data_IF_498509593777
#
_entry.id   IF_498509593777
#
_cell.length_a   1.000
_cell.length_b   1.000
_cell.length_c   1.000
_cell.angle_alpha   90.00
_cell.angle_beta   90.00
_cell.angle_gamma   90.00
#
_symmetry.space_group_name_H-M   'P 1'
#
loop_
_entity.id
_entity.type
_entity.pdbx_description
1 polymer ?
#
# COMPACT_ATOMS: atom_id res chain seq x y z
N UNK A 1 -29.14 -41.72 3.14
CA UNK A 1 -28.77 -40.56 2.82
C UNK A 1 -27.29 -40.00 2.86
N UNK A 2 -26.04 -40.04 2.01
CA UNK A 2 -25.19 -39.99 1.91
C UNK A 2 -24.54 -38.46 3.00
N UNK A 3 -23.18 -39.12 3.82
CA UNK A 3 -22.59 -37.74 4.63
C UNK A 3 -21.95 -36.35 3.62
N UNK A 4 -22.36 -36.64 2.38
CA UNK A 4 -22.39 -35.40 1.29
C UNK A 4 -23.04 -34.67 1.70
N UNK A 5 -24.04 -35.00 1.95
CA UNK A 5 -25.55 -34.18 2.39
C UNK A 5 -25.47 -33.41 3.07
N UNK A 6 -25.25 -33.45 4.64
CA UNK A 6 -25.33 -33.36 5.84
C UNK A 6 -24.24 -32.22 5.54
N UNK A 7 -23.24 -31.90 5.09
CA UNK A 7 -22.18 -30.91 5.00
C UNK A 7 -22.67 -30.11 4.17
N UNK A 8 -23.39 -30.61 3.08
CA UNK A 8 -23.89 -29.20 1.97
C UNK A 8 -25.14 -28.68 2.30
N UNK A 9 -25.54 -29.05 3.39
CA UNK A 9 -26.30 -27.99 4.12
C UNK A 9 -26.59 -27.68 5.40
N UNK A 10 -25.02 -28.20 6.01
CA UNK A 10 -24.93 -27.01 6.73
C UNK A 10 -24.08 -25.81 7.04
N UNK A 11 -24.89 -24.79 6.91
CA UNK A 11 -24.93 -23.35 7.01
C UNK A 11 -23.88 -23.00 7.88
N UNK A 12 -22.46 -22.62 7.69
CA UNK A 12 -21.43 -21.67 8.25
C UNK A 12 -20.44 -21.22 7.37
N UNK A 13 -20.87 -20.87 5.59
CA UNK A 13 -20.07 -20.57 4.60
C UNK A 13 -19.14 -19.12 4.94
N UNK A 14 -20.23 -18.23 6.29
CA UNK A 14 -19.79 -16.84 6.35
C UNK A 14 -18.71 -16.14 7.07
N UNK A 15 -17.99 -16.90 7.61
CA UNK A 15 -16.96 -16.59 9.12
C UNK A 15 -15.33 -16.37 8.36
N UNK A 16 -15.23 -16.88 7.25
CA UNK A 16 -14.13 -16.66 6.65
C UNK A 16 -13.66 -16.27 5.01
N UNK A 17 -15.08 -16.20 4.74
CA UNK A 17 -15.79 -16.19 3.17
C UNK A 17 -15.40 -14.62 2.41
N UNK A 18 -15.42 -13.65 3.72
CA UNK A 18 -15.84 -12.15 3.41
C UNK A 18 -14.44 -11.54 3.45
N UNK A 19 -13.51 -12.01 3.80
CA UNK A 19 -11.76 -11.50 3.42
C UNK A 19 -11.46 -11.48 2.26
N UNK A 20 -11.96 -12.21 1.69
CA UNK A 20 -11.09 -12.24 -0.13
C UNK A 20 -12.15 -12.32 -1.42
N UNK A 21 -13.60 -11.75 -0.51
CA UNK A 21 -14.17 -12.02 -1.66
C UNK A 21 -14.73 -10.45 -2.41
N UNK A 22 -14.18 -9.44 -1.85
CA UNK A 22 -14.21 -7.81 -2.09
C UNK A 22 -13.31 -7.54 -2.71
N UNK A 23 -12.35 -8.22 -3.02
CA UNK A 23 -11.09 -8.02 -4.41
C UNK A 23 -11.10 -8.41 -5.15
N UNK A 24 -12.27 -7.94 -5.90
CA UNK A 24 -12.29 -7.84 -8.03
C UNK A 24 -10.92 -7.26 -7.77
N UNK A 25 -10.36 -7.82 -8.18
CA UNK A 25 -9.03 -7.03 -8.57
C UNK A 25 -9.37 -6.29 -10.17
N UNK A 26 -10.13 -5.50 -9.82
CA UNK A 26 -10.29 -4.33 -11.22
C UNK A 26 -9.40 -3.78 -11.83
N UNK A 27 -8.40 -3.94 -12.31
CA UNK A 27 -8.39 -3.43 -13.57
C UNK A 27 -7.29 -2.14 -12.97
N UNK A 28 -6.21 -2.61 -12.67
CA UNK A 28 -5.04 -0.66 -12.23
C UNK A 28 -5.02 -0.18 -13.57
N UNK A 29 -5.72 0.12 -14.23
CA UNK A 29 -5.95 1.23 -15.34
C UNK A 29 -6.50 2.71 -15.34
N UNK A 30 -7.01 2.54 -14.08
CA UNK A 30 -7.41 4.21 -13.62
C UNK A 30 -6.72 4.40 -12.22
N UNK A 31 -5.57 4.76 -12.80
CA UNK A 31 -5.00 6.27 -11.78
C UNK A 31 -4.92 7.04 -12.91
N UNK A 32 -5.79 8.05 -12.31
CA UNK A 32 -6.21 9.87 -12.64
C UNK A 32 -5.27 10.29 -12.47
N UNK A 33 -4.59 10.93 -12.99
CA UNK A 33 -3.06 12.15 -12.83
C UNK A 33 -3.80 13.14 -11.71
N UNK A 34 -3.58 12.82 -10.91
CA UNK A 34 -3.86 13.96 -9.85
C UNK A 34 -2.40 14.60 -8.99
N UNK A 35 -1.77 15.49 -9.60
CA UNK A 35 -0.25 15.69 -9.43
C UNK A 35 -1.00 16.57 -8.10
N UNK A 36 -0.19 16.07 -7.12
CA UNK A 36 -0.11 16.81 -5.82
C UNK A 36 1.21 16.57 -5.47
N UNK A 37 2.09 18.34 -5.18
CA UNK A 37 3.11 18.85 -4.91
C UNK A 37 2.58 18.79 -3.22
N UNK A 38 3.43 17.87 -2.43
CA UNK A 38 3.12 17.89 -1.10
C UNK A 38 4.51 16.95 -0.76
N UNK A 39 5.66 17.79 -0.56
CA UNK A 39 6.22 17.06 -0.07
C UNK A 39 6.85 16.68 1.60
N UNK A 40 6.89 15.21 2.33
CA UNK A 40 6.68 15.02 3.16
C UNK A 40 7.99 14.31 3.76
N UNK A 41 9.66 15.38 3.72
CA UNK A 41 10.18 14.49 4.77
C UNK A 41 9.90 14.52 6.05
N UNK A 42 9.74 13.06 6.47
CA UNK A 42 9.90 12.50 7.58
C UNK A 42 11.13 13.20 8.72
N UNK A 43 10.74 14.32 9.70
CA UNK A 43 11.75 13.76 10.52
C UNK A 43 11.17 13.30 11.85
N UNK A 44 12.04 12.54 12.29
CA UNK A 44 12.23 11.93 13.62
C UNK A 44 12.13 12.47 14.20
N UNK A 45 11.22 12.35 15.80
CA UNK A 45 11.90 13.34 17.21
C UNK A 45 13.42 12.81 17.90
N UNK A 46 14.08 13.32 17.80
CA UNK A 46 15.19 13.07 18.48
C UNK A 46 14.79 13.55 19.79
N UNK A 47 15.67 12.45 21.04
CA UNK A 47 15.01 13.34 22.43
C UNK A 47 15.82 14.72 22.71
N UNK A 48 15.16 15.43 23.27
CA UNK A 48 15.39 16.46 24.35
C UNK A 48 15.76 16.47 25.25
N UNK A 49 17.10 16.30 25.29
CA UNK A 49 18.02 16.74 26.83
C UNK A 49 18.30 17.83 26.95
N UNK A 50 18.45 18.42 28.25
CA UNK A 50 18.63 19.84 29.39
C UNK A 50 18.01 21.03 28.39
N UNK A 51 17.35 21.46 29.64
CA UNK A 51 17.68 22.69 30.05
C UNK A 51 16.59 22.81 30.99
N UNK A 52 16.09 22.54 32.66
CA UNK A 52 15.24 24.10 33.39
C UNK A 52 15.98 23.58 34.85
N UNK A 53 16.72 24.82 35.17
CA UNK A 53 17.11 24.63 36.71
C UNK A 53 15.36 24.87 38.11
N UNK A 54 15.80 24.29 38.84
CA UNK A 54 15.66 24.74 39.94
C UNK A 54 15.02 23.50 41.28
N UNK A 55 15.77 22.89 42.51
CA UNK A 55 15.89 22.70 43.34
C UNK A 55 14.13 22.03 44.13
N UNK A 56 14.07 20.97 44.31
CA UNK A 56 13.42 20.49 45.56
C UNK A 56 13.64 19.00 46.17
N UNK A 57 13.83 18.32 47.22
CA UNK A 57 14.26 17.55 47.76
C UNK A 57 13.46 16.31 48.02
N UNK A 58 14.08 15.04 47.89
CA UNK A 58 13.46 13.84 48.33
C UNK A 58 11.83 13.14 48.51
N UNK A 59 11.66 11.98 47.34
CA UNK A 59 10.88 10.74 47.52
C UNK A 59 11.00 9.94 46.47
N UNK A 60 11.38 8.78 47.42
CA UNK A 60 11.47 7.40 46.81
C UNK A 60 10.07 7.23 46.19
N UNK A 61 9.82 7.35 45.45
CA UNK A 61 8.80 6.41 44.95
C UNK A 61 8.80 5.00 43.93
N UNK A 62 8.40 3.74 44.52
CA UNK A 62 8.00 2.69 43.61
C UNK A 62 7.35 2.78 42.60
N UNK A 63 8.05 1.87 41.74
CA UNK A 63 7.63 1.75 40.00
C UNK A 63 6.06 0.77 40.52
N UNK A 64 5.47 1.61 40.76
CA UNK A 64 3.87 1.27 40.10
C UNK A 64 3.70 0.87 39.01
N UNK A 65 3.61 -0.23 38.29
CA UNK A 65 3.41 -1.21 37.08
C UNK A 65 2.07 -0.72 36.80
N UNK A 66 1.96 0.27 35.64
CA UNK A 66 0.63 0.77 35.06
C UNK A 66 -0.22 -0.56 34.40
N UNK A 67 -1.05 -0.91 34.93
CA UNK A 67 -2.19 -1.97 34.54
C UNK A 67 -2.97 -0.97 33.38
N UNK A 68 -2.91 -1.72 32.26
CA UNK A 68 -3.86 -0.99 30.91
C UNK A 68 -5.02 -1.32 31.83
N UNK A 69 -5.83 -0.15 31.76
CA UNK A 69 -7.06 -0.28 32.31
C UNK A 69 -7.66 -0.45 31.31
N UNK A 70 -8.57 -1.77 30.74
CA UNK A 70 -9.46 -1.63 29.94
C UNK A 70 -10.41 -0.82 30.17
N UNK A 71 -11.14 -0.22 28.64
CA UNK A 71 -12.07 0.54 28.92
C UNK A 71 -13.27 -0.65 29.46
N UNK A 72 -14.23 -0.06 30.33
CA UNK A 72 -15.55 -0.24 31.04
C UNK A 72 -15.97 -1.26 30.28
N UNK A 73 -16.31 -2.08 30.29
CA UNK A 73 -17.70 -3.44 29.54
C UNK A 73 -18.48 -3.00 30.65
N UNK A 74 -19.76 -2.39 29.98
CA UNK A 74 -21.08 -2.27 30.65
C UNK A 74 -21.45 -3.39 31.30
N UNK A 75 -22.29 -3.35 32.37
CA UNK A 75 -22.78 -4.45 32.79
C UNK A 75 -24.29 -5.14 31.95
N UNK A 76 -24.55 -5.65 30.98
CA UNK A 76 -25.33 -5.97 30.24
C UNK A 76 -26.49 -6.18 31.56
N UNK A 77 -27.32 -5.25 31.84
CA UNK A 77 -28.73 -5.18 32.87
C UNK A 77 -29.13 -6.29 32.70
N UNK A 78 -28.88 -7.79 33.26
CA UNK A 78 -30.33 -8.82 33.14
C UNK A 78 -31.13 -8.28 34.99
N UNK A 79 -32.52 -8.52 34.55
CA UNK A 79 -33.18 -7.91 36.07
C UNK A 79 -32.58 -9.20 36.75
N UNK A 80 -32.04 -8.93 37.67
CA UNK A 80 -31.80 -9.86 39.01
C UNK A 80 -33.52 -10.05 39.33
N UNK A 81 -33.60 -11.10 39.09
CA UNK A 81 -35.06 -11.39 40.05
C UNK A 81 -35.01 -11.90 41.38
N UNK A 82 -34.79 -11.06 42.20
CA UNK A 82 -34.56 -11.56 43.37
C UNK A 82 -35.73 -12.48 44.10
N UNK A 83 -35.44 -13.33 44.20
CA UNK A 83 -36.29 -14.51 44.51
C UNK A 83 -35.80 -14.71 46.17
N UNK A 84 -36.39 -14.40 47.23
CA UNK A 84 -36.16 -15.00 48.44
C UNK A 84 -36.24 -16.48 48.66
N UNK A 85 -35.07 -16.95 48.91
CA UNK A 85 -34.99 -18.39 49.34
C UNK A 85 -36.22 -19.00 50.17
N UNK A 86 -36.99 -19.53 49.87
CA UNK A 86 -37.98 -20.87 50.23
C UNK A 86 -37.16 -22.09 50.04
N UNK A 87 -36.57 -22.43 50.99
CA UNK A 87 -35.89 -23.79 50.96
C UNK A 87 -37.13 -25.04 51.24
N UNK A 88 -37.17 -24.76 50.24
CA UNK A 88 -38.12 -26.45 50.05
C UNK A 88 -37.36 -27.86 49.60
N UNK A 89 -36.76 -28.34 50.30
CA UNK A 89 -36.09 -29.59 49.54
C UNK A 89 -36.93 -30.70 49.12
N UNK A 90 -37.43 -30.20 47.77
CA UNK A 90 -38.03 -31.09 47.09
C UNK A 90 -37.02 -32.66 46.35
N UNK A 91 -37.13 -33.29 47.40
CA UNK A 91 -36.57 -34.65 46.95
C UNK A 91 -37.25 -35.58 45.80
N UNK A 92 -36.61 -35.39 44.63
CA UNK A 92 -36.76 -36.17 43.58
C UNK A 92 -36.63 -37.61 43.92
N UNK A 93 -37.64 -38.29 44.21
CA UNK A 93 -37.71 -39.57 44.50
C UNK A 93 -37.67 -40.09 42.99
N UNK A 94 -37.09 -41.14 42.43
CA UNK A 94 -37.10 -41.76 41.40
C UNK A 94 -37.67 -42.95 41.67
N UNK A 95 -39.01 -43.06 41.10
CA UNK A 95 -39.80 -45.01 41.08
C UNK A 95 -39.27 -45.65 39.96
N UNK A 96 -39.41 -47.14 39.86
CA UNK A 96 -39.26 -47.87 38.88
C UNK A 96 -40.62 -47.35 37.67
N UNK A 97 -41.71 -46.83 38.12
CA UNK A 97 -42.88 -46.78 37.65
C UNK A 97 -42.74 -45.11 36.56
N UNK A 98 -41.97 -44.33 36.58
CA UNK A 98 -41.43 -43.03 36.54
C UNK A 98 -40.85 -43.34 35.05
N UNK A 99 -39.74 -44.29 34.89
CA UNK A 99 -39.99 -45.13 33.76
C UNK A 99 -40.56 -46.06 32.67
N UNK A 100 -41.78 -45.97 32.68
CA UNK A 100 -42.97 -46.38 32.16
C UNK A 100 -42.26 -46.72 30.63
N UNK A 101 -41.70 -47.69 30.27
CA UNK A 101 -41.29 -48.30 29.12
C UNK A 101 -42.18 -49.06 28.38
N UNK A 102 -43.35 -47.67 28.11
CA UNK A 102 -44.53 -48.16 26.96
C UNK A 102 -44.03 -47.99 25.83
N UNK A 103 -44.22 -49.66 25.41
CA UNK A 103 -44.59 -49.92 23.99
C UNK A 103 -42.83 -50.11 23.54
N UNK A 104 -42.59 -51.35 24.12
CA UNK A 104 -41.39 -51.62 23.21
C UNK A 104 -41.90 -52.23 21.89
N UNK A 105 -42.95 -51.38 20.94
CA UNK A 105 -43.63 -51.44 19.90
C UNK A 105 -43.00 -50.56 18.38
N UNK A 106 -42.88 -49.78 18.75
CA UNK A 106 -42.19 -48.26 18.12
C UNK A 106 -41.10 -47.96 18.24
N UNK A 107 -39.91 -48.36 18.48
CA UNK A 107 -38.63 -48.00 18.80
C UNK A 107 -38.07 -48.43 17.45
N UNK A 108 -38.17 -47.80 16.05
CA UNK A 108 -37.46 -47.67 15.17
C UNK A 108 -36.08 -47.68 15.87
N UNK A 109 -35.81 -49.12 16.17
CA UNK A 109 -34.36 -48.87 16.44
C UNK A 109 -33.31 -49.02 15.26
N UNK A 110 -33.22 -47.71 15.22
CA UNK A 110 -31.90 -47.05 14.00
C UNK A 110 -31.01 -47.89 14.57
N UNK A 111 -30.40 -48.46 12.67
CA UNK A 111 -29.59 -49.76 12.57
C UNK A 111 -28.22 -49.46 12.93
N UNK A 112 -27.67 -50.43 14.11
CA UNK A 112 -26.36 -49.86 14.58
C UNK A 112 -25.81 -49.81 13.09
N UNK A 113 -25.46 -48.57 13.33
CA UNK A 113 -24.46 -47.66 11.90
C UNK A 113 -23.22 -48.64 11.75
N UNK A 114 -23.16 -49.64 11.29
CA UNK A 114 -22.21 -50.46 10.84
C UNK A 114 -20.81 -50.16 10.77
N UNK A 115 -20.12 -50.54 11.66
CA UNK A 115 -18.53 -50.10 12.10
C UNK A 115 -17.97 -49.82 10.52
N UNK A 116 -18.29 -50.81 9.50
CA UNK A 116 -18.10 -50.64 7.70
C UNK A 116 -18.49 -48.82 7.46
N UNK A 117 -20.05 -48.61 7.71
CA UNK A 117 -20.39 -47.25 7.56
C UNK A 117 -19.91 -46.27 8.08
N UNK A 118 -18.91 -46.01 9.41
CA UNK A 118 -19.02 -45.52 10.21
C UNK A 118 -17.15 -45.19 9.68
N UNK A 119 -16.26 -46.01 9.31
CA UNK A 119 -14.74 -46.04 8.35
C UNK A 119 -15.17 -44.97 7.37
N UNK A 120 -16.10 -45.51 6.62
CA UNK A 120 -16.70 -45.11 5.36
C UNK A 120 -16.75 -43.74 5.33
N UNK A 121 -17.09 -43.58 6.45
CA UNK A 121 -17.63 -41.97 6.46
C UNK A 121 -16.51 -41.39 7.07
N UNK A 122 -15.68 -41.58 7.86
CA UNK A 122 -14.53 -41.23 7.86
C UNK A 122 -13.10 -40.96 6.90
N UNK A 123 -13.37 -41.60 5.89
CA UNK A 123 -12.30 -41.86 4.92
C UNK A 123 -13.00 -40.89 4.09
N UNK A 124 -14.29 -40.74 3.71
CA UNK A 124 -14.96 -39.74 2.83
C UNK A 124 -14.58 -38.23 3.50
N UNK A 125 -14.81 -38.20 4.80
CA UNK A 125 -14.47 -36.59 5.09
C UNK A 125 -12.78 -36.44 5.40
N UNK A 126 -11.93 -37.94 5.50
CA UNK A 126 -10.69 -37.35 5.01
C UNK A 126 -10.49 -37.02 3.50
N UNK A 127 -10.75 -37.89 2.69
CA UNK A 127 -10.83 -37.05 1.13
C UNK A 127 -11.48 -35.90 1.15
N UNK A 128 -12.30 -35.59 1.61
CA UNK A 128 -13.03 -34.17 1.63
C UNK A 128 -12.37 -33.02 1.82
N UNK A 129 -11.71 -33.24 3.38
CA UNK A 129 -10.83 -32.23 3.63
C UNK A 129 -9.59 -32.20 3.08
N UNK A 130 -8.75 -33.36 1.96
CA UNK A 130 -8.02 -33.29 1.55
C UNK A 130 -8.17 -32.36 -0.30
N UNK A 131 -9.24 -33.13 -0.80
CA UNK A 131 -9.54 -32.08 -1.68
C UNK A 131 -10.09 -31.05 -1.35
N UNK A 132 -10.32 -30.45 -0.16
CA UNK A 132 -10.45 -28.74 -0.02
C UNK A 132 -9.43 -28.01 0.31
N UNK A 133 -8.54 -28.69 0.65
CA UNK A 133 -6.98 -28.09 0.66
C UNK A 133 -6.62 -27.45 -0.63
N UNK A 134 -6.39 -29.01 -1.31
CA UNK A 134 -5.67 -28.95 -2.63
C UNK A 134 -6.84 -27.71 -4.00
N UNK A 135 -7.87 -27.63 -3.61
CA UNK A 135 -8.37 -26.84 -4.05
C UNK A 135 -8.24 -25.24 -4.00
N UNK A 136 -8.29 -25.36 -2.12
CA UNK A 136 -7.75 -24.01 -1.82
C UNK A 136 -6.00 -23.48 -2.85
N UNK A 137 -5.58 -24.44 -2.40
CA UNK A 137 -3.89 -24.43 -2.65
C UNK A 137 -3.75 -23.64 -4.21
N UNK A 138 -4.64 -24.52 -5.04
CA UNK A 138 -4.35 -24.36 -6.41
C UNK A 138 -5.22 -23.17 -6.84
N UNK A 139 -5.86 -22.78 -6.13
CA UNK A 139 -6.75 -21.31 -6.44
C UNK A 139 -5.96 -20.06 -5.29
N UNK A 140 -4.73 -20.39 -4.71
CA UNK A 140 -4.36 -19.28 -4.58
C UNK A 140 -3.32 -19.52 -5.25
N UNK A 141 -2.27 -20.33 -5.74
CA UNK A 141 -1.30 -20.31 -6.37
C UNK A 141 -1.88 -19.91 -7.93
N UNK A 142 -2.70 -20.27 -8.26
CA UNK A 142 -3.43 -19.24 -9.73
C UNK A 142 -3.83 -17.97 -9.58
N UNK A 143 -3.82 -17.39 -8.30
CA UNK A 143 -3.85 -15.77 -8.00
C UNK A 143 -2.71 -15.25 -8.27
N UNK A 144 -1.92 -16.00 -7.28
CA UNK A 144 -0.17 -15.74 -7.36
C UNK A 144 0.41 -15.77 -8.46
N UNK A 145 0.57 -16.82 -9.51
CA UNK A 145 0.42 -16.50 -10.70
C UNK A 145 0.02 -15.55 -12.12
N UNK A 146 -1.16 -15.56 -11.65
CA UNK A 146 -1.54 -14.08 -12.44
C UNK A 146 -1.20 -13.12 -11.73
N UNK A 147 -0.83 -12.34 -10.37
CA UNK A 147 -0.21 -11.17 -9.84
C UNK A 147 1.38 -11.17 -10.57
N UNK A 148 1.86 -12.06 -10.37
CA UNK A 148 3.48 -12.30 -10.72
C UNK A 148 3.35 -11.93 -12.16
N UNK A 149 2.90 -12.38 -13.02
CA UNK A 149 2.50 -12.18 -14.79
C UNK A 149 2.34 -10.33 -14.64
N UNK A 150 0.97 -9.86 -13.90
CA UNK A 150 0.34 -8.90 -14.08
C UNK A 150 1.66 -7.86 -13.88
N UNK A 151 2.47 -7.80 -12.61
CA UNK A 151 3.48 -7.30 -12.50
C UNK A 151 4.49 -6.87 -13.27
N UNK A 152 4.98 -8.07 -13.90
CA UNK A 152 6.17 -8.80 -15.13
C UNK A 152 5.80 -7.52 -16.01
N UNK A 153 4.71 -7.61 -16.19
CA UNK A 153 4.03 -6.89 -17.04
C UNK A 153 4.25 -5.46 -17.62
N UNK A 154 3.69 -5.00 -16.23
CA UNK A 154 3.47 -3.81 -15.89
C UNK A 154 4.58 -2.93 -15.71
N UNK A 155 6.10 -3.69 -15.03
CA UNK A 155 7.17 -3.23 -14.93
C UNK A 155 7.88 -2.97 -16.21
N UNK A 156 7.45 -3.76 -17.28
CA UNK A 156 8.10 -4.10 -18.45
C UNK A 156 7.78 -3.22 -19.54
N UNK A 157 6.50 -3.00 -19.13
CA UNK A 157 5.81 -1.42 -20.31
C UNK A 157 6.47 -0.16 -19.16
N UNK A 158 6.39 -0.14 -17.85
CA UNK A 158 6.92 1.02 -17.41
C UNK A 158 8.35 1.24 -18.00
N UNK A 159 9.30 -0.13 -18.07
CA UNK A 159 10.36 0.07 -18.10
C UNK A 159 10.34 0.92 -19.48
N UNK A 160 9.50 -0.07 -20.50
CA UNK A 160 9.62 1.05 -22.12
C UNK A 160 9.43 2.06 -22.32
N UNK A 161 8.52 2.72 -21.66
CA UNK A 161 8.02 3.90 -21.18
C UNK A 161 9.31 4.57 -20.82
N UNK A 162 9.93 4.48 -19.79
CA UNK A 162 10.80 5.49 -19.27
C UNK A 162 11.75 5.34 -20.56
N UNK A 163 12.48 3.99 -20.86
CA UNK A 163 13.55 4.21 -22.24
C UNK A 163 13.07 5.23 -23.92
N UNK A 164 11.48 5.02 -23.53
CA UNK A 164 11.05 6.18 -24.68
C UNK A 164 11.42 7.44 -24.38
N UNK A 165 10.76 7.95 -22.95
CA UNK A 165 10.57 9.40 -22.59
C UNK A 165 12.60 9.78 -22.65
N UNK A 166 13.23 8.58 -22.24
CA UNK A 166 14.55 9.27 -22.01
C UNK A 166 15.19 9.67 -22.88
N UNK A 167 14.85 9.07 -23.97
CA UNK A 167 15.31 8.86 -26.06
C UNK A 167 14.94 10.27 -26.10
N UNK A 168 13.50 10.32 -26.11
CA UNK A 168 13.02 11.68 -26.73
C UNK A 168 13.65 12.67 -26.24
N UNK A 169 13.82 12.66 -24.42
CA UNK A 169 14.33 14.63 -23.86
C UNK A 169 15.37 14.67 -24.61
N UNK A 170 16.65 13.65 -24.69
CA UNK A 170 17.71 13.52 -25.22
C UNK A 170 17.81 13.97 -26.19
N UNK A 171 17.06 13.58 -27.25
CA UNK A 171 16.57 13.95 -28.66
C UNK A 171 16.79 15.30 -28.91
N UNK A 172 15.27 16.03 -28.59
CA UNK A 172 15.21 17.12 -27.98
C UNK A 172 16.45 18.33 -27.53
N UNK A 173 17.04 17.66 -26.21
CA UNK A 173 18.54 18.65 -25.86
C UNK A 173 19.29 18.48 -26.98
N UNK A 174 19.36 17.52 -27.76
CA UNK A 174 20.47 17.26 -28.70
C UNK A 174 19.92 18.30 -29.88
N UNK A 175 18.52 18.74 -30.11
CA UNK A 175 17.75 19.63 -31.45
C UNK A 175 18.37 20.83 -31.10
N UNK A 176 17.84 20.88 -29.65
CA UNK A 176 17.73 22.64 -28.97
C UNK A 176 19.50 22.96 -29.14
N UNK A 177 20.23 21.70 -28.93
CA UNK A 177 21.76 22.49 -29.00
C UNK A 177 22.24 22.68 -30.18
N UNK A 178 21.71 22.28 -31.12
CA UNK A 178 22.09 22.53 -32.75
C UNK A 178 21.33 23.85 -33.08
N UNK A 179 20.36 24.07 -32.19
CA UNK A 179 19.41 25.39 -33.18
C UNK A 179 20.13 26.19 -32.56
N UNK A 180 20.76 26.22 -30.89
CA UNK A 180 21.37 27.10 -30.46
C UNK A 180 22.86 27.38 -31.24
N UNK A 181 23.54 26.53 -31.38
CA UNK A 181 24.89 26.78 -32.11
C UNK A 181 24.49 27.33 -33.48
N UNK A 182 23.62 27.42 -34.37
CA UNK A 182 22.99 27.99 -35.61
C UNK A 182 23.25 29.67 -34.88
N UNK A 183 22.61 30.47 -34.07
CA UNK A 183 21.80 31.12 -33.69
C UNK A 183 23.26 31.91 -33.32
N UNK A 184 24.21 31.03 -32.27
CA UNK A 184 24.88 31.80 -32.15
C UNK A 184 26.14 32.17 -33.52
N UNK A 185 26.31 31.19 -34.63
CA UNK A 185 27.06 31.07 -35.39
C UNK A 185 26.66 32.42 -36.30
N UNK A 186 25.16 32.71 -36.68
CA UNK A 186 24.71 33.99 -37.63
C UNK A 186 24.36 35.48 -36.40
N UNK A 187 24.67 35.30 -35.00
CA UNK A 187 24.93 36.11 -34.00
C UNK A 187 26.39 36.75 -34.61
N UNK A 188 27.99 36.21 -34.23
CA UNK A 188 28.55 35.88 -34.50
C UNK A 188 29.00 36.99 -36.09
N UNK A 189 28.10 36.27 -36.98
CA UNK A 189 28.55 36.84 -38.06
C UNK A 189 27.94 38.36 -38.05
N UNK A 190 27.21 38.37 -37.41
CA UNK A 190 26.15 39.93 -37.68
C UNK A 190 26.91 40.57 -36.93
N UNK A 191 27.48 40.25 -35.74
CA UNK A 191 28.63 41.27 -34.80
C UNK A 191 29.92 41.87 -35.56
N UNK A 192 30.44 40.16 -36.06
CA UNK A 192 32.00 40.86 -37.14
C UNK A 192 31.51 41.24 -38.18
N UNK A 193 30.61 41.46 -38.58
CA UNK A 193 30.71 42.73 -39.97
C UNK A 193 30.72 44.04 -39.89
N UNK A 194 29.96 44.51 -39.10
CA UNK A 194 30.12 45.86 -38.56
C UNK A 194 31.42 46.06 -37.91
N UNK A 195 32.04 45.07 -37.15
CA UNK A 195 33.28 45.62 -36.29
C UNK A 195 34.47 45.94 -37.02
N UNK A 196 34.25 44.94 -38.37
CA UNK A 196 35.21 45.22 -39.11
C UNK A 196 35.80 46.26 -39.73
N UNK A 197 34.26 47.12 -40.16
CA UNK A 197 34.22 48.00 -41.29
C UNK A 197 34.48 49.29 -40.08
N UNK A 198 34.28 49.39 -38.80
CA UNK A 198 33.84 50.74 -37.98
C UNK A 198 34.93 50.54 -37.72
N UNK A 199 36.28 49.36 -37.57
CA UNK A 199 37.61 49.51 -37.19
C UNK A 199 38.63 49.94 -38.10
N UNK A 200 38.27 49.92 -39.15
CA UNK A 200 39.22 50.40 -40.24
C UNK A 200 38.64 51.88 -40.75
N UNK A 201 37.38 52.49 -40.97
CA UNK A 201 37.10 54.00 -40.93
C UNK A 201 37.56 54.74 -39.79
N UNK A 202 37.97 54.23 -38.51
CA UNK A 202 38.03 54.64 -37.51
C UNK A 202 39.54 55.00 -37.84
N UNK A 203 40.25 53.78 -38.03
CA UNK A 203 42.12 53.62 -38.58
C UNK A 203 42.10 54.91 -39.76
N UNK A 204 41.43 54.85 -40.66
CA UNK A 204 41.36 55.83 -42.14
C UNK A 204 40.92 57.23 -41.12
N UNK A 205 40.71 57.80 -40.33
CA UNK A 205 40.14 58.91 -39.51
C UNK A 205 41.42 59.02 -38.88
N UNK A 206 41.97 58.19 -37.80
CA UNK A 206 43.14 58.60 -37.35
C UNK A 206 44.42 59.11 -38.34
N UNK A 207 44.34 58.64 -39.83
CA UNK A 207 45.36 58.64 -40.66
C UNK A 207 45.42 60.14 -41.17
N UNK A 208 43.94 60.67 -40.98
CA UNK A 208 43.66 61.91 -41.65
C UNK A 208 44.19 63.44 -40.90
N UNK A 209 43.42 62.93 -39.45
CA UNK A 209 43.86 63.53 -38.42
C UNK A 209 45.34 63.67 -38.09
N UNK A 210 46.09 62.58 -37.97
CA UNK A 210 48.26 62.56 -38.01
C UNK A 210 48.18 63.78 -39.50
N UNK A 211 47.97 63.33 -41.12
CA UNK A 211 48.22 64.11 -41.63
C UNK A 211 48.01 65.93 -41.71
N UNK A 212 46.39 66.28 -41.16
CA UNK A 212 46.51 67.04 -40.62
C UNK A 212 47.56 68.30 -39.61
N UNK A 213 47.46 67.45 -38.81
CA UNK A 213 48.26 67.60 -37.49
C UNK A 213 50.19 67.88 -38.17
N UNK A 214 50.63 67.18 -38.79
CA UNK A 214 51.27 66.93 -39.66
C UNK A 214 51.94 68.47 -40.83
N UNK A 215 50.72 68.81 -41.66
CA UNK A 215 50.25 70.11 -41.73
C UNK A 215 50.63 71.48 -41.51
N UNK A 216 49.89 71.19 -39.81
CA UNK A 216 50.01 72.64 -39.04
C UNK A 216 51.27 72.65 -38.36
N UNK A 217 52.17 71.40 -37.99
CA UNK A 217 53.70 71.73 -38.21
C UNK A 217 54.44 72.23 -38.89
N UNK A 218 54.29 72.09 -39.62
CA UNK A 218 54.87 72.92 -40.94
C UNK A 218 54.59 73.91 -41.34
N UNK A 219 53.80 74.53 -40.94
CA UNK A 219 52.99 75.88 -40.90
C UNK A 219 53.95 76.80 -40.01
N UNK A 220 53.75 76.15 -39.20
CA UNK A 220 54.27 77.00 -37.72
C UNK A 220 55.68 77.52 -37.28
N UNK A 221 56.52 76.52 -38.48
CA UNK A 221 57.64 76.72 -37.98
C UNK A 221 58.46 77.56 -38.96
N UNK A 222 57.58 78.40 -39.84
CA UNK A 222 58.02 79.52 -40.66
C UNK A 222 58.06 80.98 -40.10
#
# INVERSE_FOLDING_TARGET
>A
MSFRNIFAQGILTESFFGYFQDTDVQNFSDFGESSSDGSTVYRSPSPLRDESLTLGPTAAHEEQFYFVQSPDSTPATSPCLETSTSSTSLSMHFDTDDIALAGAAGIQKSLPVGRTEFVEALDDLRAFILQRVDDYNSAILSKLHTLERGLRDTLHDQDANTRKLINSVCQDAHTMSDVQKIHLNDVKKTVLAPGVTAGADSLEIRRAINAVDAKMLSLDGL
#
